data_IF_193474628298
#
_entry.id   IF_193474628298
#
_cell.length_a   1.000
_cell.length_b   1.000
_cell.length_c   1.000
_cell.angle_alpha   90.00
_cell.angle_beta   90.00
_cell.angle_gamma   90.00
#
_symmetry.space_group_name_H-M   'P 1'
#
loop_
_entity.id
_entity.type
_entity.pdbx_description
1 polymer ?
#
# COMPACT_ATOMS: atom_id res chain seq x y z
N UNK A 1 -3.73 -25.22 11.45
CA UNK A 1 -5.34 -24.91 12.94
C UNK A 1 -6.16 -24.54 11.62
N UNK A 2 -7.52 -24.93 11.66
CA UNK A 2 -8.31 -24.26 11.12
C UNK A 2 -8.85 -22.84 12.24
N UNK A 3 -7.96 -21.59 11.90
CA UNK A 3 -8.29 -20.66 12.73
C UNK A 3 -9.32 -19.32 12.00
N UNK A 4 -10.43 -19.27 13.26
CA UNK A 4 -11.47 -18.38 12.51
C UNK A 4 -11.66 -17.23 11.82
N UNK A 5 -12.41 -17.31 11.06
CA UNK A 5 -12.11 -15.68 9.79
C UNK A 5 -12.62 -14.65 10.58
N UNK A 6 -11.37 -13.50 10.28
CA UNK A 6 -11.44 -11.97 10.99
C UNK A 6 -12.74 -11.17 10.40
N UNK A 7 -13.62 -11.25 11.54
CA UNK A 7 -14.35 -9.58 10.43
C UNK A 7 -14.64 -8.16 10.71
N UNK A 8 -14.53 -7.47 9.94
CA UNK A 8 -13.60 -6.37 9.75
C UNK A 8 -14.65 -5.64 9.01
N UNK A 9 -15.12 -4.53 9.85
CA UNK A 9 -15.81 -3.23 9.27
C UNK A 9 -15.12 -2.92 7.87
N UNK A 10 -15.95 -2.67 6.89
CA UNK A 10 -15.55 -2.05 5.64
C UNK A 10 -15.26 -0.47 5.64
N UNK A 11 -15.67 0.23 6.58
CA UNK A 11 -15.58 1.57 7.01
C UNK A 11 -13.72 1.74 7.70
N UNK A 12 -13.12 0.62 8.12
CA UNK A 12 -11.89 0.40 9.08
C UNK A 12 -11.13 0.45 7.27
N UNK A 13 -11.38 -0.96 6.57
CA UNK A 13 -10.79 -0.52 5.24
C UNK A 13 -10.53 0.17 4.49
N UNK A 14 -11.35 1.46 3.97
CA UNK A 14 -12.31 2.61 3.31
C UNK A 14 -10.64 3.64 4.05
N UNK A 15 -10.44 3.72 5.43
CA UNK A 15 -9.92 4.77 5.81
C UNK A 15 -8.49 4.09 5.59
N UNK A 16 -8.29 2.79 5.82
CA UNK A 16 -6.48 2.47 5.27
C UNK A 16 -6.50 2.75 3.88
N UNK A 17 -7.55 2.68 3.32
CA UNK A 17 -7.11 2.53 1.26
C UNK A 17 -7.38 4.40 1.35
N UNK A 18 -7.80 5.06 1.52
CA UNK A 18 -7.99 6.89 1.43
C UNK A 18 -6.76 7.22 2.53
N UNK A 19 -5.88 6.52 3.57
CA UNK A 19 -4.77 6.74 4.11
C UNK A 19 -3.74 6.47 3.44
N UNK A 20 -3.67 5.28 2.16
CA UNK A 20 -2.53 4.97 1.52
C UNK A 20 -2.58 5.41 0.07
N UNK A 21 -3.53 5.87 -0.44
CA UNK A 21 -3.41 6.77 -1.68
C UNK A 21 -2.88 7.77 -1.81
N UNK A 22 -2.08 9.01 -1.38
CA UNK A 22 -1.44 9.58 -1.18
C UNK A 22 0.25 8.97 -0.90
N UNK A 23 0.17 7.84 -0.52
CA UNK A 23 1.52 7.49 -0.89
C UNK A 23 2.20 6.63 -1.60
N UNK A 24 0.75 5.71 -2.57
CA UNK A 24 0.84 5.19 -3.76
C UNK A 24 0.74 5.91 -4.81
N UNK A 25 0.43 7.29 -4.92
CA UNK A 25 0.35 8.12 -6.31
C UNK A 25 1.96 7.93 -5.90
N UNK A 26 2.78 8.32 -4.47
CA UNK A 26 4.20 9.57 -4.64
C UNK A 26 4.99 8.38 -5.10
N UNK A 27 4.84 6.84 -4.66
CA UNK A 27 6.01 5.71 -5.08
C UNK A 27 5.53 5.17 -6.75
N UNK A 28 4.87 5.65 -7.25
CA UNK A 28 4.57 5.82 -8.65
C UNK A 28 5.49 7.05 -9.56
N UNK A 29 5.30 8.05 -9.13
CA UNK A 29 5.90 9.47 -9.56
C UNK A 29 7.48 8.82 -8.87
N UNK A 30 7.61 8.87 -8.06
CA UNK A 30 9.29 8.26 -7.63
C UNK A 30 9.97 6.91 -8.87
N UNK A 31 9.20 6.40 -9.23
CA UNK A 31 9.15 4.97 -10.06
C UNK A 31 9.43 5.65 -11.67
N UNK A 32 8.36 6.65 -11.95
CA UNK A 32 8.91 7.38 -13.56
C UNK A 32 9.70 7.89 -13.18
N UNK A 33 10.06 9.24 -12.57
CA UNK A 33 11.53 9.49 -12.21
C UNK A 33 12.63 9.00 -12.32
N UNK A 34 12.44 7.86 -12.02
CA UNK A 34 13.65 6.60 -11.66
C UNK A 34 13.90 6.11 -13.38
N UNK A 35 12.98 5.31 -13.96
CA UNK A 35 12.91 5.03 -15.01
C UNK A 35 13.30 6.42 -16.04
N UNK A 36 12.71 7.91 -15.98
CA UNK A 36 13.17 8.88 -16.75
C UNK A 36 14.29 8.93 -16.58
N UNK A 37 15.23 8.44 -15.34
CA UNK A 37 16.09 8.93 -15.21
C UNK A 37 16.97 10.34 -14.47
N UNK A 38 15.93 11.08 -14.01
CA UNK A 38 15.82 11.94 -13.53
C UNK A 38 16.49 12.09 -11.97
N UNK A 39 16.09 10.73 -11.39
CA UNK A 39 17.08 10.76 -10.32
C UNK A 39 17.76 8.85 -10.10
N UNK A 40 18.86 9.58 -9.27
CA UNK A 40 19.76 8.33 -9.02
C UNK A 40 19.48 7.50 -7.33
N UNK A 41 19.28 6.32 -7.64
CA UNK A 41 19.52 5.74 -6.16
C UNK A 41 20.18 4.72 -6.15
N UNK A 42 20.65 3.83 -5.13
CA UNK A 42 21.37 3.10 -4.86
C UNK A 42 20.63 1.61 -5.14
N UNK A 43 21.14 0.51 -5.52
CA UNK A 43 20.99 -0.48 -5.56
C UNK A 43 19.56 -1.14 -4.69
N UNK A 44 19.98 -1.30 -3.35
CA UNK A 44 19.14 -1.27 -2.47
C UNK A 44 17.62 -0.42 -1.92
N UNK A 45 18.01 0.90 -2.05
CA UNK A 45 16.83 1.99 -2.45
C UNK A 45 15.90 1.58 -3.32
N UNK A 46 16.41 1.44 -4.44
CA UNK A 46 15.71 0.71 -5.70
C UNK A 46 14.84 -0.80 -5.42
N UNK A 47 15.32 -1.45 -4.68
CA UNK A 47 14.23 -2.40 -4.37
C UNK A 47 13.31 -2.43 -3.48
N UNK A 48 13.93 -1.91 -2.33
CA UNK A 48 12.92 -1.47 -1.12
C UNK A 48 11.82 -0.13 -2.06
N UNK A 49 11.76 0.66 -2.89
CA UNK A 49 11.01 1.17 -3.86
C UNK A 49 9.63 0.23 -4.09
N UNK A 50 10.61 -0.38 -5.24
CA UNK A 50 9.73 -1.67 -5.82
C UNK A 50 8.88 -2.21 -5.12
N UNK A 51 9.72 -2.49 -3.78
CA UNK A 51 8.86 -3.35 -2.86
C UNK A 51 7.94 -2.60 -2.11
N UNK A 52 7.81 -1.16 -1.84
CA UNK A 52 6.74 -0.35 -1.38
C UNK A 52 5.72 -0.16 -2.45
N UNK A 53 5.87 -0.05 -3.66
CA UNK A 53 4.79 0.27 -5.12
C UNK A 53 4.00 -1.14 -5.15
N UNK A 54 4.81 -1.67 -5.17
CA UNK A 54 4.02 -3.28 -5.51
C UNK A 54 2.89 -3.37 -4.15
N UNK A 55 3.34 -3.40 -2.72
CA UNK A 55 2.24 -3.63 -1.84
C UNK A 55 1.49 -2.54 -2.03
N UNK A 56 1.54 -1.18 -2.25
CA UNK A 56 0.91 -0.20 -2.10
C UNK A 56 -0.62 -0.83 -3.45
N UNK A 57 -0.42 -1.05 -4.80
CA UNK A 57 -0.57 -1.30 -5.60
C UNK A 57 -1.36 -2.64 -5.65
N UNK A 58 -0.78 -3.57 -4.94
CA UNK A 58 -1.75 -4.63 -4.12
C UNK A 58 -2.87 -4.54 -3.45
N UNK A 59 -2.58 -3.68 -2.67
CA UNK A 59 -3.57 -2.94 -1.76
C UNK A 59 -4.67 -2.47 -2.46
N UNK A 60 -4.36 -1.47 -3.24
CA UNK A 60 -5.37 -0.64 -4.30
C UNK A 60 -6.16 -1.38 -4.77
N UNK A 61 -5.93 -2.43 -5.52
CA UNK A 61 -6.43 -4.00 -6.54
C UNK A 61 -7.61 -4.42 -5.12
N UNK A 62 -7.11 -4.80 -4.17
CA UNK A 62 -7.47 -5.79 -3.36
C UNK A 62 -8.72 -5.13 -2.49
N UNK A 63 -8.40 -3.47 -2.19
CA UNK A 63 -9.37 -2.77 -1.55
C UNK A 63 -10.74 -2.33 -2.67
N UNK A 64 -10.41 -2.26 -3.71
CA UNK A 64 -11.07 -1.98 -5.14
C UNK A 64 -12.29 -2.94 -4.97
N UNK A 65 -11.86 -4.11 -5.09
CA UNK A 65 -12.22 -5.54 -5.39
C UNK A 65 -13.09 -5.88 -3.99
N UNK A 66 -12.80 -5.55 -2.70
CA UNK A 66 -13.66 -5.17 -1.81
C UNK A 66 -14.70 -4.94 -1.24
N UNK A 67 -14.40 -3.35 -2.00
CA UNK A 67 -15.79 -2.19 -1.82
C UNK A 67 -16.69 -2.73 -2.86
N UNK A 68 -15.96 -3.04 -3.91
CA UNK A 68 -16.80 -3.78 -4.86
C UNK A 68 -18.00 -4.82 -5.07
N UNK A 69 -17.05 -5.76 -3.71
CA UNK A 69 -17.85 -7.29 -4.12
C UNK A 69 -18.89 -6.89 -2.65
N UNK A 70 -18.50 -6.11 -1.75
CA UNK A 70 -19.35 -5.94 -0.75
C UNK A 70 -19.97 -4.59 -0.01
N UNK A 71 -20.10 -3.63 -1.59
CA UNK A 71 -20.41 -2.41 -1.40
C UNK A 71 -21.37 -2.32 -0.47
N UNK A 72 -22.82 -3.52 -0.46
CA UNK A 72 -24.06 -3.26 0.57
C UNK A 72 -23.66 -3.78 2.12
N UNK A 73 -22.48 -4.91 2.61
CA UNK A 73 -22.31 -5.17 3.87
C UNK A 73 -21.64 -4.00 4.32
N UNK A 74 -21.81 -4.02 5.82
CA UNK A 74 -21.24 -3.36 7.13
C UNK A 74 -19.97 -3.86 7.34
N UNK A 75 -19.74 -5.27 7.08
CA UNK A 75 -18.30 -5.87 7.90
C UNK A 75 -18.14 -7.08 6.58
N UNK A 76 -16.38 -7.38 6.07
CA UNK A 76 -16.38 -8.52 5.14
C UNK A 76 -15.49 -9.84 6.40
N UNK A 77 -15.64 -11.15 6.04
CA UNK A 77 -15.11 -11.70 6.93
C UNK A 77 -13.76 -12.44 5.65
N UNK A 78 -12.45 -12.34 6.39
CA UNK A 78 -11.03 -12.57 5.86
C UNK A 78 -10.83 -13.82 6.53
N UNK A 79 -10.15 -14.96 5.74
CA UNK A 79 -9.04 -15.74 6.36
C UNK A 79 -8.12 -14.75 7.30
N UNK A 80 -7.54 -15.88 8.48
CA UNK A 80 -6.24 -15.11 9.16
C UNK A 80 -4.90 -14.91 8.46
N UNK A 81 -5.25 -15.47 7.27
CA UNK A 81 -3.82 -15.28 6.52
C UNK A 81 -4.49 -14.20 5.37
N UNK A 82 -5.38 -14.18 4.67
CA UNK A 82 -5.69 -12.97 3.94
C UNK A 82 -5.75 -11.56 5.01
N UNK A 83 -6.32 -11.15 6.07
CA UNK A 83 -6.21 -10.37 7.25
C UNK A 83 -4.63 -10.35 7.57
N UNK A 84 -3.85 -11.17 8.03
CA UNK A 84 -2.25 -10.72 7.89
C UNK A 84 -1.33 -10.78 6.95
N UNK A 85 -1.76 -10.73 5.69
CA UNK A 85 -1.34 -10.22 4.71
C UNK A 85 -1.60 -8.86 4.10
N UNK A 86 -2.74 -8.57 3.99
CA UNK A 86 -3.56 -6.97 3.92
C UNK A 86 -2.92 -5.82 4.96
N UNK A 87 -2.53 -6.26 6.31
CA UNK A 87 -2.12 -6.12 7.50
C UNK A 87 -0.66 -5.66 7.21
N UNK A 88 0.08 -6.78 6.53
CA UNK A 88 1.83 -6.44 6.35
C UNK A 88 1.79 -5.78 5.44
N UNK A 89 1.27 -6.18 4.47
CA UNK A 89 1.32 -5.08 2.98
C UNK A 89 0.92 -3.23 3.71
N UNK A 90 0.03 -3.10 4.49
CA UNK A 90 -0.86 -1.72 4.81
C UNK A 90 0.51 -1.39 5.97
N UNK A 91 1.11 -1.75 6.68
CA UNK A 91 2.52 -1.72 7.31
C UNK A 91 3.64 -1.27 6.69
N UNK A 92 3.72 -2.01 5.37
CA UNK A 92 4.79 -1.88 4.76
C UNK A 92 4.83 -0.34 3.72
N UNK A 93 3.41 -0.18 3.63
CA UNK A 93 2.85 0.92 2.83
C UNK A 93 3.28 2.18 3.32
N UNK A 94 2.74 2.21 5.27
CA UNK A 94 3.08 3.18 5.70
C UNK A 94 4.73 3.28 6.32
N UNK A 95 5.62 2.35 6.27
CA UNK A 95 7.15 2.81 6.70
C UNK A 95 7.33 2.88 5.31
N UNK A 96 6.82 3.01 3.93
CA UNK A 96 7.44 3.91 2.69
C UNK A 96 7.71 5.35 2.91
N UNK A 97 5.84 6.31 3.64
CA UNK A 97 6.23 7.35 4.09
C UNK A 97 7.37 7.74 5.11
N UNK A 98 7.49 7.01 6.06
CA UNK A 98 8.84 7.49 6.96
C UNK A 98 10.31 7.13 6.35
N UNK A 99 10.58 6.46 4.90
CA UNK A 99 11.40 6.00 4.38
C UNK A 99 12.58 7.02 3.97
N UNK A 100 13.56 6.75 3.19
CA UNK A 100 13.94 8.15 2.11
C UNK A 100 13.16 8.72 1.36
N UNK A 101 11.81 7.68 0.94
CA UNK A 101 11.17 8.10 -0.05
C UNK A 101 10.48 9.30 0.53
N UNK A 102 9.92 8.77 1.83
CA UNK A 102 9.39 9.89 2.50
C UNK A 102 9.32 11.73 2.42
N UNK A 103 11.05 11.87 2.00
CA UNK A 103 11.22 13.55 2.09
C UNK A 103 11.73 13.56 0.47
N UNK A 104 11.25 12.61 -0.65
CA UNK A 104 11.71 13.37 -1.85
C UNK A 104 11.04 14.42 -2.47
N UNK A 105 10.04 14.85 -1.65
CA UNK A 105 9.27 16.21 -2.32
C UNK A 105 10.05 16.83 -2.19
N UNK A 106 11.40 16.76 -1.53
CA UNK A 106 12.11 18.27 -1.36
C UNK A 106 13.07 18.34 -2.79
N UNK A 107 12.77 17.97 -4.26
CA UNK A 107 14.22 18.48 -5.04
C UNK A 107 14.65 19.34 -5.50
N UNK A 108 15.70 19.38 -5.32
CA UNK A 108 16.80 20.71 -5.19
C UNK A 108 16.54 21.41 -5.83
N UNK A 109 15.60 22.65 -5.43
CA UNK A 109 16.05 23.94 -5.64
C UNK A 109 17.97 24.26 -5.41
#
# INVERSE_FOLDING_TARGET
>A
MNEDPVKIKIEVLKIIYHSMMPIYYKLNSCLEDIFQNKISISDPERALLLEYSSHASTLKIVFENYFETFSEKEAIELSQEEYLSVLTMAKSVEAASRSSFGNIYLWNN
#
